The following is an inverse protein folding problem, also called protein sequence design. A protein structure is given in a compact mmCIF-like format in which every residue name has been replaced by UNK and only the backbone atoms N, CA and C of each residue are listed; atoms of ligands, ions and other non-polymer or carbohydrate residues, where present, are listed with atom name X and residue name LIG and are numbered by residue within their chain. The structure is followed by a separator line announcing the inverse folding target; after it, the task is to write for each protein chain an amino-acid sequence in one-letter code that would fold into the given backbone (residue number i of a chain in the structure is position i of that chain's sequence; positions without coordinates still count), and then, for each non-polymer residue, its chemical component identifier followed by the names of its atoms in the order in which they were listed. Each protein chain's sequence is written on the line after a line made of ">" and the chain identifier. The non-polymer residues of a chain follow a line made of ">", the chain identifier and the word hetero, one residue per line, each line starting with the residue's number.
data_IF_110495321253
#
_entry.id   IF_110495321253
#
_cell.length_a   1.000
_cell.length_b   1.000
_cell.length_c   1.000
_cell.angle_alpha   90.00
_cell.angle_beta   90.00
_cell.angle_gamma   90.00
#
_symmetry.space_group_name_H-M   'P 1'
#
loop_
_entity.id
_entity.type
_entity.pdbx_description
1 polymer ?
#
# COMPACT_ATOMS: atom_id res chain seq x y z
N UNK A 1 16.58 -4.41 -12.61
CA UNK A 1 16.19 -2.26 -12.65
C UNK A 1 14.33 -2.67 -12.07
N UNK A 2 14.92 -1.80 -10.64
CA UNK A 2 13.78 -2.07 -10.12
C UNK A 2 11.96 -1.05 -11.29
N UNK A 3 10.64 -1.12 -10.65
CA UNK A 3 9.55 -0.36 -11.29
C UNK A 3 9.45 0.50 -10.37
N UNK A 4 8.85 1.77 -10.47
CA UNK A 4 8.94 2.81 -9.97
C UNK A 4 7.39 3.50 -10.31
N UNK A 5 6.52 3.54 -8.78
CA UNK A 5 5.41 3.91 -8.84
C UNK A 5 5.18 5.16 -7.95
N UNK A 6 4.48 6.02 -8.65
CA UNK A 6 4.21 7.08 -8.07
C UNK A 6 2.63 7.20 -7.48
N UNK A 7 2.48 7.63 -5.85
CA UNK A 7 1.52 7.68 -5.35
C UNK A 7 0.72 9.66 -5.05
N UNK A 8 0.18 9.35 -5.34
CA UNK A 8 -0.87 11.07 -5.03
C UNK A 8 -2.14 10.69 -4.32
N UNK A 9 -1.82 10.93 -2.95
CA UNK A 9 -2.58 11.19 -2.19
C UNK A 9 -3.34 12.70 -1.69
N UNK A 10 -4.48 13.09 -1.83
CA UNK A 10 -4.82 14.50 -2.05
C UNK A 10 -3.58 15.30 -2.62
N UNK A 11 -3.24 16.08 -1.45
CA UNK A 11 -2.04 17.10 -2.07
C UNK A 11 -0.59 16.49 -1.49
N UNK A 12 -0.83 14.98 -0.74
CA UNK A 12 0.58 14.29 -0.64
C UNK A 12 0.70 13.66 -1.77
N UNK A 13 2.40 13.35 -2.32
CA UNK A 13 3.09 12.59 -3.30
C UNK A 13 4.17 12.04 -2.97
N UNK A 14 4.09 10.43 -2.93
CA UNK A 14 5.29 9.49 -2.60
C UNK A 14 5.81 8.69 -3.56
N UNK A 15 6.95 8.46 -4.08
CA UNK A 15 7.17 7.24 -4.78
C UNK A 15 7.67 5.82 -3.93
N UNK A 16 7.31 5.04 -4.99
CA UNK A 16 7.65 3.33 -4.43
C UNK A 16 8.21 2.71 -5.36
N UNK A 17 9.05 2.10 -4.86
CA UNK A 17 9.33 1.02 -5.94
C UNK A 17 9.13 -0.78 -5.34
N UNK A 18 8.43 -1.15 -6.71
CA UNK A 18 7.88 -2.23 -6.55
C UNK A 18 9.53 -3.72 -7.06
N UNK A 19 8.97 -4.70 -6.12
CA UNK A 19 9.55 -5.89 -6.16
C UNK A 19 8.83 -6.66 -7.69
N UNK A 20 9.86 -8.07 -7.68
CA UNK A 20 9.64 -9.32 -8.74
C UNK A 20 8.56 -10.15 -8.46
N UNK A 21 7.78 -9.71 -7.57
CA UNK A 21 6.62 -10.42 -7.10
C UNK A 21 5.28 -10.69 -8.51
N UNK A 22 4.66 -11.54 -8.26
CA UNK A 22 3.49 -11.85 -9.05
C UNK A 22 2.15 -10.38 -8.66
N UNK A 23 2.71 -10.08 -7.85
CA UNK A 23 1.48 -8.91 -7.11
C UNK A 23 1.73 -7.85 -7.52
N UNK A 24 3.23 -7.82 -7.61
CA UNK A 24 3.84 -6.41 -8.43
C UNK A 24 3.39 -6.36 -10.01
N UNK A 25 3.93 -7.02 -10.42
CA UNK A 25 3.36 -7.46 -11.96
C UNK A 25 1.44 -6.98 -11.93
N UNK A 26 0.78 -7.58 -11.37
CA UNK A 26 -0.04 -7.60 -11.31
C UNK A 26 -0.80 -6.00 -11.21
N UNK A 27 -0.16 -5.61 -10.26
CA UNK A 27 -0.41 -4.05 -9.73
C UNK A 27 -0.19 -3.61 -10.88
N UNK A 28 1.29 -3.62 -11.32
CA UNK A 28 1.56 -2.35 -12.45
C UNK A 28 0.78 -2.69 -13.80
N UNK A 29 0.38 -3.88 -14.55
CA UNK A 29 -0.21 -3.68 -15.65
C UNK A 29 -1.92 -3.31 -15.00
N UNK A 30 -2.09 -3.40 -14.40
CA UNK A 30 -3.48 -2.20 -13.66
C UNK A 30 -3.40 -0.56 -13.49
N UNK A 31 -2.03 -0.31 -14.14
CA UNK A 31 -2.04 1.10 -13.37
C UNK A 31 -2.43 1.74 -14.99
N UNK A 32 -3.18 2.91 -14.84
CA UNK A 32 -3.07 3.81 -13.77
C UNK A 32 -4.24 3.56 -12.62
N UNK A 33 -4.15 3.41 -11.55
CA UNK A 33 -5.10 3.10 -10.80
C UNK A 33 -5.53 3.97 -10.00
N UNK A 34 -7.01 4.36 -9.51
CA UNK A 34 -7.40 5.31 -8.70
C UNK A 34 -8.27 4.68 -8.09
N UNK A 35 -8.58 5.44 -6.78
CA UNK A 35 -9.48 4.86 -5.31
C UNK A 35 -9.55 6.49 -4.52
N UNK A 36 -10.19 5.83 -3.48
CA UNK A 36 -10.50 6.32 -1.95
C UNK A 36 -9.78 6.42 -1.01
N UNK A 37 -9.09 6.90 -0.08
CA UNK A 37 -8.40 6.16 0.58
C UNK A 37 -9.35 5.83 2.07
N UNK A 38 -9.13 5.00 2.27
CA UNK A 38 -9.38 4.49 3.70
C UNK A 38 -8.55 4.45 4.77
N UNK A 39 -8.38 5.12 6.16
CA UNK A 39 -8.00 5.07 7.13
C UNK A 39 -8.02 3.97 8.35
N UNK A 40 -7.13 3.70 8.83
CA UNK A 40 -7.31 2.73 9.74
C UNK A 40 -5.64 2.17 10.66
N UNK A 41 -6.15 3.42 11.64
CA UNK A 41 -4.13 3.63 12.61
C UNK A 41 -3.54 4.27 11.20
N UNK A 42 -1.95 3.78 11.63
CA UNK A 42 -0.97 4.45 10.37
C UNK A 42 -0.82 3.86 8.94
N UNK A 43 -2.35 2.96 9.20
CA UNK A 43 -2.35 2.48 7.24
C UNK A 43 -3.26 3.29 6.20
N UNK A 44 -3.19 3.71 5.27
CA UNK A 44 -4.23 4.16 4.09
C UNK A 44 -4.34 3.07 2.95
N UNK A 45 -5.63 2.37 2.68
CA UNK A 45 -6.13 1.47 1.97
C UNK A 45 -7.30 1.62 1.40
N UNK A 46 -7.27 1.36 0.55
CA UNK A 46 -8.33 1.37 -0.69
C UNK A 46 -8.47 0.43 -2.36
N UNK A 47 -9.90 -0.02 -2.70
CA UNK A 47 -10.33 -0.72 -3.36
C UNK A 47 -9.38 -0.99 -4.53
N UNK A 48 -9.14 -1.86 -5.75
CA UNK A 48 -8.26 -2.35 -6.33
C UNK A 48 -8.91 -3.21 -7.77
N UNK A 49 -8.82 -2.81 -8.93
CA UNK A 49 -9.23 -3.65 -9.72
C UNK A 49 -8.62 -5.47 -9.76
N UNK A 50 -7.62 -5.34 -8.95
CA UNK A 50 -6.90 -6.47 -9.32
C UNK A 50 -7.15 -7.38 -7.90
N UNK A 51 -7.15 -8.64 -8.68
CA UNK A 51 -8.05 -9.77 -7.82
C UNK A 51 -6.95 -11.24 -7.93
N UNK A 52 -6.01 -11.46 -6.78
CA UNK A 52 -5.54 -12.52 -6.91
C UNK A 52 -5.42 -12.54 -5.33
N UNK A 53 -4.63 -14.52 -5.29
CA UNK A 53 -5.04 -15.30 -4.40
C UNK A 53 -3.90 -14.95 -2.87
N UNK A 54 -3.57 -14.88 -1.88
CA UNK A 54 -2.56 -14.63 -1.06
C UNK A 54 -1.82 -15.69 -1.71
N UNK A 55 -0.17 -14.75 -1.75
CA UNK A 55 0.75 -15.51 -1.87
C UNK A 55 2.22 -14.67 -1.25
N UNK A 56 2.95 -15.69 -0.45
CA UNK A 56 3.78 -15.12 0.47
C UNK A 56 3.17 -14.13 1.49
N UNK A 57 2.03 -14.41 2.09
CA UNK A 57 1.52 -13.51 3.20
C UNK A 57 2.00 -13.27 4.47
N UNK A 58 2.22 -11.84 4.69
CA UNK A 58 2.82 -11.45 5.81
C UNK A 58 1.80 -11.27 7.00
N UNK A 59 2.09 -11.22 8.42
CA UNK A 59 1.13 -10.82 9.56
C UNK A 59 1.79 -9.70 9.81
N UNK A 60 3.31 -9.33 9.65
CA UNK A 60 3.83 -8.27 9.88
C UNK A 60 4.89 -7.61 8.69
N UNK A 61 4.57 -6.41 8.76
CA UNK A 61 5.19 -5.43 8.10
C UNK A 61 5.74 -4.47 8.63
N UNK A 62 6.35 -3.45 7.74
CA UNK A 62 7.53 -2.53 7.96
C UNK A 62 6.96 -0.87 7.51
N UNK A 63 7.55 -0.07 8.43
CA UNK A 63 7.07 1.21 8.25
C UNK A 63 7.14 1.41 6.14
N UNK A 64 6.54 1.87 5.65
CA UNK A 64 6.94 2.21 3.85
C UNK A 64 6.80 1.37 2.96
N UNK A 65 5.75 0.16 3.90
CA UNK A 65 5.65 -0.92 2.96
C UNK A 65 4.29 -0.55 2.41
N UNK A 66 4.68 -0.92 1.04
CA UNK A 66 3.12 -1.42 -0.08
C UNK A 66 3.18 -2.38 0.52
N UNK A 67 1.57 -3.18 0.14
CA UNK A 67 1.13 -4.44 0.27
C UNK A 67 -0.52 -4.44 -0.22
N UNK A 68 -0.37 -5.68 -0.91
CA UNK A 68 -2.47 -6.22 -1.23
C UNK A 68 -2.80 -6.94 -0.57
N UNK A 69 -3.76 -6.35 0.07
CA UNK A 69 -4.91 -6.97 1.20
C UNK A 69 -6.01 -8.16 0.12
N UNK A 70 -5.72 -9.36 0.17
CA UNK A 70 -6.38 -10.54 -0.67
C UNK A 70 -8.11 -10.41 -0.49
N UNK A 71 -8.36 -10.38 0.72
CA UNK A 71 -9.88 -10.37 1.30
C UNK A 71 -10.78 -9.57 0.57
N UNK A 72 -9.91 -8.18 0.93
CA UNK A 72 -10.63 -6.66 0.23
C UNK A 72 -10.59 -6.03 -1.32
N UNK A 73 -9.35 -6.84 -1.84
CA UNK A 73 -8.79 -6.84 -3.08
C UNK A 73 -8.40 -5.24 -3.26
N UNK A 74 -7.23 -5.09 -1.86
CA UNK A 74 -6.90 -3.38 -1.42
C UNK A 74 -5.15 -3.60 -1.95
N UNK A 75 -5.37 -2.20 -2.10
CA UNK A 75 -3.76 -1.78 -1.46
C UNK A 75 -3.68 -1.18 -0.60
N UNK A 76 -2.75 -1.70 -0.27
CA UNK A 76 -2.36 -1.21 1.47
C UNK A 76 -0.87 -0.59 1.19
N UNK A 77 -0.65 0.86 2.64
CA UNK A 77 0.09 0.74 2.50
C UNK A 77 0.09 1.47 3.88
N UNK A 78 1.49 1.13 4.46
CA UNK A 78 1.84 1.07 5.90
C UNK A 78 2.88 2.54 6.36
N UNK A 79 2.56 3.13 6.92
CA UNK A 79 3.22 4.64 7.51
C UNK A 79 3.59 4.46 9.09
N UNK A 80 3.33 3.54 9.49
CA UNK A 80 3.36 3.50 11.08
C UNK A 80 2.62 1.86 11.51
N UNK A 81 2.04 2.28 12.58
CA UNK A 81 0.96 0.87 13.43
C UNK A 81 -0.37 1.15 13.24
N UNK A 82 -1.16 0.18 13.10
CA UNK A 82 -2.67 -0.44 12.63
C UNK A 82 -3.32 -0.64 14.24
N UNK A 83 -4.41 -0.14 14.53
CA UNK A 83 -5.21 -1.28 15.61
C UNK A 83 -4.67 -2.61 15.79
N UNK A 84 -4.21 -3.53 14.84
CA UNK A 84 -3.75 -4.69 15.20
C UNK A 84 -2.52 -4.79 15.83
N UNK A 85 -1.47 -3.44 15.73
CA UNK A 85 -0.14 -3.26 16.16
C UNK A 85 -0.11 -3.74 17.55
N UNK A 86 1.17 -4.92 18.02
CA UNK A 86 1.09 -4.97 19.49
C UNK A 86 3.24 -4.85 19.57
N UNK A 87 3.38 -3.60 20.15
CA UNK A 87 4.56 -3.22 20.68
C UNK A 87 5.15 -2.41 19.65
N UNK A 88 5.82 -2.72 19.46
CA UNK A 88 6.56 -2.00 18.07
C UNK A 88 6.57 -2.82 16.49
N UNK A 89 5.53 -3.96 16.79
CA UNK A 89 5.44 -4.15 15.23
C UNK A 89 4.42 -3.71 14.46
N UNK A 90 4.39 -3.41 13.20
CA UNK A 90 3.26 -3.35 12.41
C UNK A 90 2.45 -4.12 11.76
N UNK A 91 1.26 -4.21 12.17
CA UNK A 91 0.40 -5.76 11.98
C UNK A 91 -0.68 -5.16 10.91
N UNK A 92 -1.27 -5.46 9.46
CA UNK A 92 -2.03 -5.48 9.05
C UNK A 92 -3.71 -6.41 9.56
N UNK A 93 -4.92 -6.03 9.67
CA UNK A 93 -5.93 -6.91 10.23
C UNK A 93 -6.05 -8.33 9.59
N UNK A 94 -5.55 -9.09 8.30
CA UNK A 94 -5.05 -10.09 8.14
C UNK A 94 -3.62 -10.27 7.15
N UNK A 95 -3.23 -11.43 6.91
CA UNK A 95 -1.93 -11.64 6.21
C UNK A 95 -2.16 -11.01 4.67
N UNK A 96 -0.80 -10.02 4.37
CA UNK A 96 -0.60 -9.29 3.01
C UNK A 96 0.59 -9.21 2.22
N UNK A 97 -0.05 -9.52 0.66
CA UNK A 97 1.36 -9.84 -0.02
C UNK A 97 1.98 -8.65 0.12
N UNK A 98 3.34 -8.32 0.80
CA UNK A 98 3.47 -7.34 0.23
C UNK A 98 5.06 -7.54 -0.87
N UNK A 99 4.18 -6.44 -1.87
CA UNK A 99 4.70 -6.39 -3.39
C UNK A 99 6.15 -5.08 -3.44
N UNK A 100 6.33 -4.12 -2.47
CA UNK A 100 7.25 -3.09 -2.72
C UNK A 100 7.13 -2.03 -1.58
N UNK A 101 7.98 -1.25 -1.68
CA UNK A 101 8.50 -0.28 -1.08
C UNK A 101 8.24 1.05 -1.04
N UNK A 102 7.59 2.14 -0.58
CA UNK A 102 7.75 3.68 -0.56
C UNK A 102 9.48 3.92 -0.22
N UNK A 103 9.67 5.24 -1.59
CA UNK A 103 10.80 5.82 -1.52
C UNK A 103 10.88 7.06 -0.98
N UNK A 104 10.96 7.32 0.22
CA UNK A 104 11.38 8.67 0.95
C UNK A 104 10.74 8.64 2.11
N UNK A 105 10.01 9.84 2.68
CA UNK A 105 9.21 9.90 4.15
C UNK A 105 8.13 9.74 4.17
N UNK A 106 7.98 9.01 4.89
CA UNK A 106 6.35 8.14 4.79
C UNK A 106 5.47 8.93 5.67
N UNK A 107 5.89 9.96 6.77
CA UNK A 107 5.43 10.57 7.97
C UNK A 107 4.67 12.00 7.01
N UNK A 108 4.75 11.88 5.83
CA UNK A 108 3.79 13.14 4.70
C UNK A 108 2.13 12.35 4.46
N UNK A 109 2.17 10.69 4.70
CA UNK A 109 1.33 10.23 4.68
C UNK A 109 0.16 10.32 5.65
N UNK A 110 0.71 10.79 6.95
CA UNK A 110 -0.11 10.84 7.83
C UNK A 110 -1.24 12.47 7.91
N UNK A 111 -0.96 13.26 6.61
CA UNK A 111 -1.62 14.55 6.18
C UNK A 111 -2.92 14.01 5.31
N UNK A 112 -2.73 13.19 4.87
CA UNK A 112 -4.14 12.03 4.08
C UNK A 112 -5.22 12.00 4.91
N UNK A 113 -6.47 12.62 4.39
CA UNK A 113 -7.48 12.14 5.41
C UNK A 113 -8.22 11.32 4.70
N UNK A 114 -9.10 10.53 5.57
CA UNK A 114 -10.31 9.51 4.83
C UNK A 114 -11.05 9.94 4.18
N UNK A 115 -10.85 9.45 2.91
CA UNK A 115 -12.29 10.10 1.81
C UNK A 115 -11.45 10.70 0.80
N UNK A 116 -10.01 10.98 0.87
CA UNK A 116 -9.25 11.38 -0.09
C UNK A 116 -9.06 10.86 -1.39
N UNK A 117 -8.91 11.23 -2.29
CA UNK A 117 -8.35 10.54 -3.96
C UNK A 117 -7.26 10.12 -3.81
N UNK A 118 -6.69 9.06 -4.42
CA UNK A 118 -5.73 8.90 -4.23
C UNK A 118 -5.67 7.84 -6.12
N UNK A 119 -4.52 8.43 -6.74
CA UNK A 119 -4.31 7.87 -7.65
C UNK A 119 -2.55 7.45 -7.68
N UNK A 120 -2.49 5.74 -8.71
CA UNK A 120 -1.17 5.32 -8.75
C UNK A 120 -0.67 5.63 -9.97
N UNK A 121 0.49 5.86 -10.82
CA UNK A 121 0.65 5.82 -11.83
C UNK A 121 1.97 5.45 -11.98
N UNK A 122 2.51 4.96 -12.87
CA UNK A 122 3.82 4.32 -13.58
C UNK A 122 4.91 5.74 -13.39
N UNK A 123 6.18 5.63 -12.98
CA UNK A 123 7.06 6.67 -13.42
C UNK A 123 7.81 5.99 -14.85
#
# INVERSE_FOLDING_TARGET
>A
MGRNIKITAGQVEVQAVLDDSKTADAIWDALPINGRANRWGDEIYFSIPVKLAPDNAKAVVEDGDIAYWPPGHAFCIFFGPTPASTGNEIRPASPVNVFGKITGDTAVLKRVKDGEKVTITAV
#
